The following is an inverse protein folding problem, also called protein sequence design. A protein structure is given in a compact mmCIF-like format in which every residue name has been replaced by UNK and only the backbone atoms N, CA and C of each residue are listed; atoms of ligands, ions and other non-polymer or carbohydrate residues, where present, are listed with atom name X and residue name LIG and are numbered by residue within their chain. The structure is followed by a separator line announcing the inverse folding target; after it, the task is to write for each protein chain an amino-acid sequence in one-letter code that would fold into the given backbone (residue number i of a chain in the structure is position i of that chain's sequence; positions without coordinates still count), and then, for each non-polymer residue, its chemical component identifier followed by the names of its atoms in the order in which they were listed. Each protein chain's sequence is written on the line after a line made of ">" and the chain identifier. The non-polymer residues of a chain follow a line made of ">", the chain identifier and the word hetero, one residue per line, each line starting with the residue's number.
data_IF_249830269930
#
_entry.id   IF_249830269930
#
_cell.length_a   1.000
_cell.length_b   1.000
_cell.length_c   1.000
_cell.angle_alpha   90.00
_cell.angle_beta   90.00
_cell.angle_gamma   90.00
#
_symmetry.space_group_name_H-M   'P 1'
#
loop_
_entity.id
_entity.type
_entity.pdbx_description
1 polymer ?
#
# COMPACT_ATOMS: atom_id res chain seq x y z
N UNK A 1 -12.76 42.06 31.52
CA UNK A 1 -13.86 41.01 30.70
C UNK A 1 -13.64 41.18 29.82
N UNK A 2 -13.20 39.70 29.36
CA UNK A 2 -12.75 39.51 28.21
C UNK A 2 -14.03 39.17 26.92
N UNK A 3 -14.12 39.64 25.59
CA UNK A 3 -15.24 39.66 24.81
C UNK A 3 -14.63 38.27 24.25
N UNK A 4 -15.62 37.42 23.95
CA UNK A 4 -15.79 35.99 23.64
C UNK A 4 -15.38 36.12 21.83
N UNK A 5 -13.68 35.62 21.44
CA UNK A 5 -13.78 35.59 20.67
C UNK A 5 -13.76 34.32 19.74
N UNK A 6 -14.85 34.41 19.06
CA UNK A 6 -15.52 33.15 18.03
C UNK A 6 -14.22 32.72 17.11
N UNK A 7 -13.74 31.48 17.30
CA UNK A 7 -12.63 30.55 16.78
C UNK A 7 -13.73 30.70 15.40
N UNK A 8 -12.66 30.98 13.97
CA UNK A 8 -13.34 31.17 12.69
C UNK A 8 -12.96 29.39 11.88
N UNK A 9 -11.65 29.04 12.81
CA UNK A 9 -11.33 27.35 11.95
C UNK A 9 -10.11 27.33 13.02
N UNK A 10 -9.97 25.85 13.26
CA UNK A 10 -9.32 25.11 13.84
C UNK A 10 -8.76 24.32 13.15
N UNK A 11 -8.23 24.77 11.58
CA UNK A 11 -7.02 24.39 10.63
C UNK A 11 -7.28 22.48 10.29
N UNK A 12 -6.39 22.42 9.66
CA UNK A 12 -6.27 20.92 8.91
C UNK A 12 -5.92 19.68 10.32
N UNK A 13 -5.13 20.40 10.90
CA UNK A 13 -4.77 19.49 12.04
C UNK A 13 -5.93 18.87 13.42
N UNK A 14 -6.42 19.89 13.65
CA UNK A 14 -7.20 20.28 14.75
C UNK A 14 -9.04 20.24 14.32
N UNK A 15 -9.59 21.22 13.33
CA UNK A 15 -10.83 20.56 12.39
C UNK A 15 -11.09 19.54 11.65
N UNK A 16 -10.39 18.79 11.65
CA UNK A 16 -10.69 17.72 10.99
C UNK A 16 -12.02 16.45 11.35
N UNK A 17 -12.68 16.11 10.62
CA UNK A 17 -13.64 15.27 11.55
C UNK A 17 -14.09 14.06 10.16
N UNK A 18 -14.36 12.99 10.36
CA UNK A 18 -14.24 12.03 10.02
C UNK A 18 -16.04 11.43 9.93
N UNK A 19 -16.91 10.82 9.45
CA UNK A 19 -18.19 10.57 9.56
C UNK A 19 -17.79 9.23 9.34
N UNK A 20 -18.22 8.32 9.74
CA UNK A 20 -18.49 6.95 10.75
C UNK A 20 -19.95 6.78 10.94
N UNK A 21 -21.00 6.19 9.61
CA UNK A 21 -21.90 5.86 9.54
C UNK A 21 -22.70 6.66 9.97
N UNK A 22 -23.88 6.73 11.28
CA UNK A 22 -24.56 8.09 11.70
C UNK A 22 -23.73 8.65 12.65
N UNK A 23 -22.39 8.64 13.25
CA UNK A 23 -21.32 9.36 13.84
C UNK A 23 -20.51 9.89 12.77
N UNK A 24 -20.34 11.02 14.03
CA UNK A 24 -19.02 12.29 13.14
C UNK A 24 -18.12 12.30 14.09
N UNK A 25 -16.93 11.66 14.33
CA UNK A 25 -15.63 11.34 15.51
C UNK A 25 -14.45 12.77 14.54
N UNK A 26 -13.85 13.00 15.95
CA UNK A 26 -12.78 14.12 14.99
C UNK A 26 -11.94 12.90 14.72
N UNK A 27 -11.03 13.45 13.60
CA UNK A 27 -9.85 12.64 13.36
C UNK A 27 -8.65 12.75 14.14
N UNK A 28 -7.98 11.43 14.67
CA UNK A 28 -6.63 11.05 15.44
C UNK A 28 -5.72 11.92 14.14
N UNK A 29 -4.31 12.62 14.47
CA UNK A 29 -3.26 12.70 13.99
C UNK A 29 -2.54 11.62 13.03
N UNK A 30 -2.84 10.36 13.23
CA UNK A 30 -2.31 8.91 12.27
C UNK A 30 -3.62 9.15 11.20
N UNK A 31 -4.69 9.35 11.40
CA UNK A 31 -6.04 9.01 10.26
C UNK A 31 -5.49 10.28 9.40
N UNK A 32 -5.21 11.98 10.16
CA UNK A 32 -5.05 12.90 8.95
C UNK A 32 -4.07 12.45 7.98
N UNK A 33 -2.88 12.17 8.77
CA UNK A 33 -1.51 11.63 7.78
C UNK A 33 -2.15 10.53 6.81
N UNK A 34 -2.87 9.39 6.92
CA UNK A 34 -3.32 8.61 6.12
C UNK A 34 -4.25 9.22 4.71
N UNK A 35 -5.29 10.18 5.56
CA UNK A 35 -6.15 10.87 4.47
C UNK A 35 -5.23 11.32 3.66
N UNK A 36 -4.19 12.44 4.32
CA UNK A 36 -3.41 13.18 3.15
C UNK A 36 -2.03 11.75 2.00
N UNK A 37 -2.04 10.87 2.84
CA UNK A 37 -1.49 9.73 1.83
C UNK A 37 -2.56 9.61 0.77
N UNK A 38 -3.85 8.91 0.97
CA UNK A 38 -4.87 8.58 -0.20
C UNK A 38 -4.87 10.20 -0.94
N UNK A 39 -4.91 11.45 -0.78
CA UNK A 39 -4.87 12.39 -1.04
C UNK A 39 -4.27 13.00 -2.42
N UNK A 40 -2.86 12.16 -1.68
CA UNK A 40 -1.62 11.81 -3.03
C UNK A 40 -1.48 10.81 -3.45
N UNK A 41 -2.71 10.16 -3.65
CA UNK A 41 -2.89 8.72 -4.25
C UNK A 41 -1.78 7.68 -4.00
N UNK A 42 -1.20 7.80 -2.67
CA UNK A 42 -0.40 6.78 -1.62
C UNK A 42 -1.70 5.96 -0.90
N UNK A 43 -0.81 4.66 -1.37
CA UNK A 43 -1.54 3.41 -0.26
C UNK A 43 -0.43 2.70 0.23
N UNK A 44 -0.96 2.40 1.70
CA UNK A 44 -0.53 1.58 1.97
C UNK A 44 0.49 0.11 1.45
N UNK A 45 -0.62 -0.68 0.67
CA UNK A 45 -0.56 -1.86 0.02
C UNK A 45 0.00 -1.72 -1.02
N UNK A 46 0.80 -0.36 -1.68
CA UNK A 46 1.16 -0.17 -2.90
C UNK A 46 2.75 0.32 -2.72
N UNK A 47 3.28 0.43 -1.41
CA UNK A 47 4.03 0.97 -0.84
C UNK A 47 5.06 -0.27 -0.51
N UNK A 48 6.54 0.40 -1.47
CA UNK A 48 7.85 -0.81 -1.07
C UNK A 48 8.07 -1.34 0.08
N UNK A 49 8.43 -2.47 0.30
CA UNK A 49 8.67 -2.89 1.25
C UNK A 49 10.31 -3.11 1.48
N UNK A 50 10.79 -2.07 2.49
CA UNK A 50 12.43 -2.26 2.35
C UNK A 50 13.06 -3.36 3.14
N UNK A 51 12.27 -4.17 3.20
CA UNK A 51 13.22 -5.13 4.20
C UNK A 51 13.41 -6.66 3.76
N UNK A 52 12.74 -6.71 2.31
CA UNK A 52 11.98 -7.72 1.52
C UNK A 52 13.30 -8.07 0.21
N UNK A 53 14.04 -9.40 0.00
CA UNK A 53 14.15 -9.75 -0.64
C UNK A 53 13.59 -10.25 -1.93
N UNK A 54 14.41 -10.70 -3.14
CA UNK A 54 13.79 -11.46 -4.25
C UNK A 54 13.43 -12.77 -3.98
N UNK A 55 14.08 -13.39 -2.97
CA UNK A 55 14.31 -14.91 -2.08
C UNK A 55 12.98 -15.05 -1.60
N UNK A 56 12.33 -13.68 -1.14
CA UNK A 56 11.31 -13.62 0.09
C UNK A 56 9.76 -14.33 -0.89
N UNK A 57 9.89 -14.27 -2.00
CA UNK A 57 8.34 -14.00 -2.49
C UNK A 57 8.17 -15.66 -2.69
N UNK A 58 6.94 -16.32 -2.55
CA UNK A 58 6.65 -17.16 -2.54
C UNK A 58 6.75 -17.57 -4.36
N UNK A 59 7.21 -18.46 -4.98
CA UNK A 59 7.19 -18.43 -6.20
C UNK A 59 6.36 -19.67 -6.78
N UNK A 60 6.09 -20.24 -5.46
CA UNK A 60 4.88 -21.28 -6.09
C UNK A 60 3.90 -20.50 -6.51
N UNK A 61 3.42 -19.89 -5.56
CA UNK A 61 1.84 -19.16 -6.09
C UNK A 61 1.88 -18.30 -7.10
N UNK A 62 3.24 -17.41 -7.25
CA UNK A 62 3.54 -16.89 -8.43
C UNK A 62 3.31 -17.75 -10.00
N UNK A 63 3.84 -19.14 -9.71
CA UNK A 63 3.69 -19.54 -10.71
C UNK A 63 2.06 -20.34 -10.79
N UNK A 64 1.32 -20.58 -10.10
CA UNK A 64 0.03 -20.95 -9.95
C UNK A 64 -0.68 -19.94 -11.06
N UNK A 65 -0.55 -18.72 -10.43
CA UNK A 65 -1.38 -17.19 -10.71
C UNK A 65 -0.87 -16.80 -12.34
N UNK A 66 0.28 -17.28 -12.96
CA UNK A 66 1.01 -17.54 -14.16
C UNK A 66 0.24 -18.51 -15.00
N UNK A 67 -0.19 -19.41 -14.64
CA UNK A 67 -0.41 -20.98 -15.51
C UNK A 67 -2.09 -20.54 -15.14
N UNK A 68 -2.99 -19.65 -14.43
CA UNK A 68 -3.73 -19.61 -14.89
C UNK A 68 -4.66 -18.64 -16.07
N UNK A 69 -3.69 -17.86 -16.49
CA UNK A 69 -3.65 -17.26 -17.70
C UNK A 69 -2.86 -17.99 -19.30
N UNK A 70 -3.91 -17.97 -20.38
CA UNK A 70 -3.55 -18.80 -21.02
C UNK A 70 -2.66 -18.51 -22.12
N UNK A 71 -1.98 -17.26 -21.57
CA UNK A 71 -0.95 -16.66 -22.59
C UNK A 71 0.13 -17.23 -21.75
N UNK A 72 0.85 -17.40 -20.74
CA UNK A 72 1.71 -17.74 -20.32
C UNK A 72 1.81 -18.63 -19.06
N UNK A 73 1.59 -20.01 -19.81
CA UNK A 73 1.53 -21.10 -19.01
C UNK A 73 2.83 -21.71 -18.51
N UNK A 74 3.78 -21.49 -19.55
CA UNK A 74 4.69 -21.97 -19.09
C UNK A 74 6.13 -20.66 -18.85
N UNK A 75 6.33 -19.73 -18.40
CA UNK A 75 6.68 -18.54 -18.41
C UNK A 75 7.86 -18.70 -17.37
N UNK A 76 9.21 -19.35 -17.66
CA UNK A 76 9.89 -19.33 -16.78
C UNK A 76 9.63 -17.79 -15.85
N UNK A 77 10.29 -17.73 -14.69
CA UNK A 77 10.15 -16.60 -13.74
C UNK A 77 11.59 -15.88 -13.59
N UNK A 78 11.13 -15.02 -14.43
CA UNK A 78 12.31 -14.12 -14.98
C UNK A 78 12.19 -12.37 -14.51
N UNK A 79 13.52 -12.16 -13.88
CA UNK A 79 13.00 -10.81 -13.08
C UNK A 79 12.07 -9.29 -13.82
N UNK A 80 12.00 -9.69 -15.69
CA UNK A 80 11.68 -9.08 -16.27
C UNK A 80 10.24 -9.05 -15.80
N UNK A 81 9.47 -10.37 -15.84
CA UNK A 81 8.18 -10.81 -15.61
C UNK A 81 7.55 -10.08 -14.04
N UNK A 82 9.00 -10.04 -13.23
CA UNK A 82 8.44 -9.93 -11.69
C UNK A 82 8.55 -8.35 -12.14
N UNK A 83 9.20 -7.13 -13.03
CA UNK A 83 9.29 -5.88 -13.00
C UNK A 83 8.16 -5.41 -13.47
N UNK A 84 7.79 -6.28 -14.81
CA UNK A 84 6.02 -5.90 -15.45
C UNK A 84 5.11 -5.68 -14.65
N UNK A 85 5.02 -6.62 -13.43
CA UNK A 85 3.81 -7.10 -12.94
C UNK A 85 4.24 -5.81 -11.64
N UNK A 86 5.32 -5.30 -11.39
CA UNK A 86 5.82 -4.64 -10.43
C UNK A 86 5.58 -5.02 -9.38
N UNK A 87 6.27 -6.18 -9.16
CA UNK A 87 6.32 -7.16 -7.66
C UNK A 87 8.00 -6.69 -7.30
N UNK A 88 8.63 -6.34 -8.41
CA UNK A 88 10.28 -5.69 -7.80
C UNK A 88 10.23 -4.09 -8.74
N UNK A 89 10.73 -3.34 -7.50
CA UNK A 89 10.82 -1.60 -8.26
C UNK A 89 12.58 -1.41 -7.97
N UNK A 90 12.40 -0.27 -7.77
CA UNK A 90 14.00 0.22 -7.63
C UNK A 90 13.46 1.34 -7.62
N UNK A 91 13.79 2.15 -6.14
CA UNK A 91 13.63 3.97 -6.21
C UNK A 91 15.08 4.44 -6.30
N UNK A 92 15.12 5.66 -6.94
CA UNK A 92 16.02 6.60 -7.62
C UNK A 92 17.44 7.18 -6.27
N UNK A 93 16.55 7.29 -5.14
CA UNK A 93 16.68 7.89 -4.34
C UNK A 93 17.83 7.46 -3.20
N UNK A 94 18.01 6.42 -3.22
CA UNK A 94 19.45 5.70 -2.70
C UNK A 94 19.55 4.50 -2.88
N UNK A 95 20.77 3.60 -3.30
CA UNK A 95 20.59 2.76 -3.92
C UNK A 95 20.41 1.47 -2.88
N UNK A 96 18.98 1.07 -3.19
CA UNK A 96 18.78 -0.07 -2.46
C UNK A 96 17.79 -1.06 -3.03
N UNK A 97 17.51 -1.91 -3.64
CA UNK A 97 17.23 -3.26 -4.55
C UNK A 97 15.97 -3.45 -3.86
N UNK A 98 15.03 -3.31 -4.04
CA UNK A 98 13.68 -3.85 -3.34
C UNK A 98 12.31 -3.81 -3.82
N UNK A 99 11.44 -4.98 -3.27
CA UNK A 99 9.97 -5.35 -4.23
C UNK A 99 9.01 -4.47 -3.66
N UNK A 100 8.16 -4.33 -4.76
CA UNK A 100 6.81 -3.87 -4.71
C UNK A 100 5.78 -5.14 -4.36
N UNK A 101 5.22 -4.61 -3.34
CA UNK A 101 3.62 -5.86 -3.32
C UNK A 101 2.59 -5.24 -4.26
N UNK A 102 2.22 -6.39 -4.88
CA UNK A 102 0.76 -6.06 -6.09
C UNK A 102 0.01 -6.13 -5.41
N UNK A 103 -1.05 -5.07 -5.40
CA UNK A 103 -2.57 -4.58 -5.25
C UNK A 103 -3.41 -5.45 -6.09
N UNK A 104 -3.51 -6.70 -5.88
CA UNK A 104 -4.67 -7.56 -6.40
C UNK A 104 -5.28 -8.63 -5.60
N UNK A 105 -5.95 -8.01 -4.20
CA UNK A 105 -6.09 -8.10 -2.98
C UNK A 105 -7.35 -8.81 -3.11
N UNK A 106 -7.71 -9.85 -3.35
CA UNK A 106 -8.57 -10.38 -3.15
C UNK A 106 -7.86 -12.59 -3.14
N UNK A 107 -7.22 -12.44 -4.00
CA UNK A 107 -6.45 -13.95 -4.74
C UNK A 107 -5.07 -14.02 -3.75
N UNK A 108 -4.42 -13.69 -3.88
CA UNK A 108 -3.39 -13.39 -3.10
C UNK A 108 -2.69 -13.37 -1.90
N UNK A 109 -3.58 -12.40 -0.85
CA UNK A 109 -3.28 -12.47 0.40
C UNK A 109 -3.12 -14.02 1.05
N UNK A 110 -3.49 -15.18 0.37
CA UNK A 110 -2.89 -16.81 0.78
C UNK A 110 -1.63 -16.64 0.84
N UNK A 111 -0.89 -15.93 -0.27
CA UNK A 111 0.67 -16.25 -0.93
C UNK A 111 1.83 -15.53 0.23
N UNK A 112 1.37 -14.82 0.94
CA UNK A 112 2.51 -14.12 1.80
C UNK A 112 2.80 -14.50 3.45
N UNK A 113 0.88 -15.13 3.73
CA UNK A 113 0.87 -15.04 5.30
C UNK A 113 1.18 -16.86 5.54
N UNK A 114 1.40 -17.34 5.18
CA UNK A 114 1.88 -19.23 5.69
C UNK A 114 2.82 -19.49 5.89
N UNK A 115 3.53 -18.49 7.01
CA UNK A 115 4.89 -18.91 7.89
C UNK A 115 4.42 -17.61 9.27
N UNK A 116 3.21 -17.73 10.12
CA UNK A 116 3.43 -18.14 11.35
C UNK A 116 2.72 -19.16 11.85
#
# INVERSE_FOLDING_TARGET
>A
MNKPYYVTAEGPDQGTYVRIGAHTLKANAAMIEELRWQARGLHFETMLHYRTTPKDLDNKKIRAFLSSRPQQKSAKISETILKAYQLIGQEHAKHMLQMLDFCCLEKILSIILAKQ
#
